data_IF_737612311527
#
_entry.id   IF_737612311527
#
_cell.length_a   1.000
_cell.length_b   1.000
_cell.length_c   1.000
_cell.angle_alpha   90.00
_cell.angle_beta   90.00
_cell.angle_gamma   90.00
#
_symmetry.space_group_name_H-M   'P 1'
#
loop_
_entity.id
_entity.type
_entity.pdbx_description
1 polymer ?
#
# COMPACT_ATOMS: atom_id res chain seq x y z
N UNK A 1 23.05 10.37 0.36
CA UNK A 1 22.03 9.33 -0.37
C UNK A 1 20.83 9.83 0.18
N UNK A 2 19.79 9.98 -0.27
CA UNK A 2 18.16 9.91 0.09
C UNK A 2 16.83 8.89 -0.18
N UNK A 3 17.24 8.16 0.68
CA UNK A 3 16.02 6.86 0.68
C UNK A 3 14.99 6.84 1.14
N UNK A 4 13.86 6.33 0.28
CA UNK A 4 12.50 6.76 0.43
C UNK A 4 11.93 5.19 0.77
N UNK A 5 10.89 5.25 1.39
CA UNK A 5 9.72 4.36 1.89
C UNK A 5 9.36 3.79 0.62
N UNK A 6 9.37 2.88 0.28
CA UNK A 6 9.01 2.35 -1.42
C UNK A 6 7.35 1.28 -0.66
N UNK A 7 7.85 0.97 0.89
CA UNK A 7 6.41 -0.14 1.02
C UNK A 7 6.82 -0.51 2.44
N UNK A 8 5.60 -1.52 2.86
CA UNK A 8 6.22 -2.30 4.27
C UNK A 8 5.89 -3.66 3.57
N UNK A 9 7.00 -4.25 4.46
CA UNK A 9 6.76 -6.05 4.31
C UNK A 9 5.77 -6.46 4.50
N UNK A 10 5.15 -5.77 6.13
CA UNK A 10 4.18 -6.20 6.89
C UNK A 10 3.67 -5.43 8.05
N UNK A 11 2.37 -4.76 8.09
CA UNK A 11 1.88 -4.23 9.19
C UNK A 11 1.04 -5.26 10.36
N UNK A 12 1.57 -5.70 11.29
CA UNK A 12 0.87 -6.41 12.35
C UNK A 12 0.12 -5.24 13.23
N UNK A 13 -1.17 -5.26 12.81
CA UNK A 13 -2.23 -4.86 13.20
C UNK A 13 -2.44 -4.94 14.73
N UNK A 14 -2.64 -5.59 15.55
CA UNK A 14 -2.31 -5.55 17.05
C UNK A 14 -1.38 -4.70 17.66
N UNK A 15 0.08 -4.58 17.30
CA UNK A 15 0.72 -3.95 17.90
C UNK A 15 1.16 -2.68 16.81
N UNK A 16 1.11 -2.43 16.05
CA UNK A 16 1.41 -1.34 15.29
C UNK A 16 2.78 -1.62 14.57
N UNK A 17 3.33 -2.89 14.50
CA UNK A 17 4.65 -3.01 14.26
C UNK A 17 4.81 -3.48 12.89
N UNK A 18 5.91 -2.67 12.34
CA UNK A 18 5.77 -2.88 10.44
C UNK A 18 7.65 -3.20 10.22
N UNK A 19 7.71 -3.72 8.92
CA UNK A 19 9.18 -3.42 9.07
C UNK A 19 8.56 -2.83 7.33
N UNK A 20 9.39 -1.37 7.29
CA UNK A 20 9.46 -0.41 6.44
C UNK A 20 10.81 -0.56 5.74
N UNK A 21 10.71 -0.89 3.80
CA UNK A 21 11.22 -0.98 3.06
C UNK A 21 11.75 0.09 2.95
N UNK A 22 12.83 0.91 2.78
CA UNK A 22 12.91 2.32 2.22
C UNK A 22 14.07 1.87 1.20
N UNK A 23 13.84 2.15 0.08
CA UNK A 23 14.84 2.14 -1.06
C UNK A 23 15.41 3.39 -1.58
N UNK A 24 16.50 3.21 -2.28
CA UNK A 24 17.34 4.51 -2.61
C UNK A 24 16.74 4.86 -4.06
N UNK A 25 17.01 5.82 -4.81
CA UNK A 25 15.91 5.82 -5.84
C UNK A 25 16.69 5.47 -7.41
N UNK A 26 17.73 5.52 -7.04
CA UNK A 26 18.42 4.44 -8.18
C UNK A 26 18.57 3.02 -7.92
N UNK A 27 17.27 2.10 -6.96
CA UNK A 27 17.52 1.04 -6.96
C UNK A 27 18.58 0.17 -6.39
N UNK A 28 19.90 0.84 -6.09
CA UNK A 28 20.86 0.28 -5.43
C UNK A 28 20.95 -0.79 -4.70
N UNK A 29 20.25 0.32 -3.64
CA UNK A 29 20.47 -0.06 -1.99
C UNK A 29 18.98 -0.34 -1.33
N UNK A 30 18.72 -0.55 -0.64
CA UNK A 30 17.47 -1.20 0.05
C UNK A 30 17.66 -1.19 1.89
N UNK A 31 17.08 -0.22 2.24
CA UNK A 31 17.27 -0.37 3.69
C UNK A 31 15.76 -0.70 4.67
N UNK A 32 15.92 -2.09 5.40
CA UNK A 32 14.82 -2.11 6.23
C UNK A 32 14.98 -1.76 7.39
N UNK A 33 14.09 -0.76 8.13
CA UNK A 33 13.63 -0.74 9.43
C UNK A 33 12.30 -1.06 10.30
N UNK A 34 12.56 -1.87 11.47
CA UNK A 34 11.75 -1.92 12.52
C UNK A 34 10.88 -0.47 12.63
N UNK A 35 9.57 -0.11 12.78
CA UNK A 35 8.69 0.72 13.00
C UNK A 35 7.51 0.51 13.70
N UNK A 36 6.92 1.31 14.68
CA UNK A 36 5.83 1.18 15.10
C UNK A 36 5.19 2.60 15.03
N UNK A 37 3.68 2.85 14.67
CA UNK A 37 2.77 4.07 14.26
C UNK A 37 3.71 5.05 13.55
N UNK A 38 4.53 4.74 12.56
CA UNK A 38 5.67 5.63 12.20
C UNK A 38 6.26 6.04 12.72
N UNK A 39 6.72 5.68 13.76
CA UNK A 39 8.43 5.71 14.09
C UNK A 39 9.10 4.40 14.17
N UNK A 40 10.55 4.67 14.27
CA UNK A 40 11.66 3.89 14.54
C UNK A 40 11.36 3.24 16.03
N UNK A 41 11.73 1.68 16.36
CA UNK A 41 11.45 0.86 17.18
C UNK A 41 12.92 1.14 18.10
N UNK A 42 12.94 1.87 19.08
CA UNK A 42 14.38 2.08 20.18
C UNK A 42 14.97 0.70 20.24
N UNK A 43 16.26 0.20 19.78
CA UNK A 43 16.55 -0.83 20.74
C UNK A 43 16.51 -1.49 18.94
N UNK A 44 16.44 -1.44 18.13
CA UNK A 44 16.34 -2.30 16.88
C UNK A 44 17.05 -1.61 15.70
N UNK A 45 17.97 -2.20 14.54
CA UNK A 45 19.22 -2.61 13.98
C UNK A 45 18.51 -2.17 12.57
N UNK A 46 18.74 -1.23 11.97
CA UNK A 46 18.51 -0.96 10.20
C UNK A 46 19.13 -2.06 9.69
N UNK A 47 18.80 -2.72 8.72
CA UNK A 47 19.44 -3.72 7.60
C UNK A 47 19.81 -2.79 7.02
N UNK A 48 20.78 -2.97 5.60
CA UNK A 48 21.38 -2.49 4.79
C UNK A 48 21.41 -3.58 4.03
N UNK A 49 20.67 -3.36 2.92
CA UNK A 49 21.02 -4.77 1.79
C UNK A 49 21.07 -3.75 0.60
N UNK A 50 22.10 -5.00 -0.75
CA UNK A 50 22.05 -4.13 -2.08
C UNK A 50 20.59 -4.89 -2.53
N UNK A 51 19.74 -4.18 -3.44
CA UNK A 51 18.56 -4.55 -4.46
C UNK A 51 18.83 -6.14 -4.91
N UNK A 52 19.78 -6.48 -5.44
CA UNK A 52 20.35 -8.13 -5.64
C UNK A 52 19.77 -9.02 -3.86
N UNK A 53 20.38 -8.25 -3.30
CA UNK A 53 20.34 -9.16 -1.78
C UNK A 53 18.73 -9.45 -1.47
N UNK A 54 18.24 -8.28 -1.71
CA UNK A 54 16.44 -7.98 -1.57
C UNK A 54 15.96 -8.69 -1.96
N UNK A 55 16.03 -8.96 -3.71
CA UNK A 55 15.17 -10.04 -4.30
C UNK A 55 15.57 -11.53 -3.90
N UNK A 56 16.67 -11.57 -3.23
CA UNK A 56 17.23 -13.16 -3.06
C UNK A 56 16.16 -13.15 -1.51
N UNK A 57 16.21 -12.41 -0.99
CA UNK A 57 15.50 -12.32 0.53
C UNK A 57 13.92 -12.77 -0.02
N UNK A 58 13.73 -11.93 -0.96
CA UNK A 58 11.85 -12.25 -1.80
C UNK A 58 11.81 -13.47 -2.18
N UNK A 59 12.96 -14.02 -2.91
CA UNK A 59 12.77 -15.60 -3.16
C UNK A 59 13.01 -17.03 -2.26
N UNK A 60 14.09 -16.37 -1.31
CA UNK A 60 14.29 -17.47 -0.63
C UNK A 60 13.20 -17.59 0.72
N UNK A 61 12.74 -16.91 0.94
CA UNK A 61 11.44 -16.61 2.06
C UNK A 61 10.01 -16.66 0.90
N UNK A 62 9.35 -17.32 0.17
CA UNK A 62 8.16 -16.84 -0.59
C UNK A 62 6.78 -16.47 0.15
N UNK A 63 6.65 -17.31 1.47
CA UNK A 63 5.78 -17.32 2.77
C UNK A 63 6.33 -15.95 2.74
N UNK A 64 5.35 -14.80 3.07
CA UNK A 64 5.49 -13.74 3.67
C UNK A 64 5.82 -13.47 5.13
N UNK A 65 4.95 -14.73 6.06
CA UNK A 65 5.02 -15.03 7.57
C UNK A 65 6.42 -15.10 7.91
N UNK A 66 7.12 -15.95 7.65
CA UNK A 66 8.24 -16.50 7.54
C UNK A 66 9.49 -15.21 7.19
N UNK A 67 9.08 -14.66 6.11
CA UNK A 67 10.06 -13.70 5.36
C UNK A 67 9.89 -12.57 6.41
N UNK A 68 8.94 -12.04 6.92
CA UNK A 68 8.30 -11.23 8.38
C UNK A 68 9.35 -11.61 9.51
N UNK A 69 9.32 -12.64 9.88
CA UNK A 69 9.97 -13.06 11.16
C UNK A 69 11.12 -13.56 11.36
N UNK A 70 11.96 -13.60 10.13
CA UNK A 70 12.87 -13.49 9.65
C UNK A 70 14.16 -12.31 9.61
N UNK A 71 13.04 -11.08 8.91
CA UNK A 71 13.29 -9.97 8.68
C UNK A 71 13.26 -9.28 10.30
N UNK A 72 12.54 -9.68 11.12
CA UNK A 72 12.98 -8.83 12.45
C UNK A 72 13.63 -9.72 13.22
N UNK A 73 14.40 -11.04 13.16
CA UNK A 73 15.59 -11.68 13.96
C UNK A 73 16.34 -10.60 13.09
N UNK A 74 16.78 -10.56 11.50
CA UNK A 74 17.77 -9.53 11.48
C UNK A 74 17.81 -7.93 12.14
N UNK A 75 16.43 -7.22 12.19
CA UNK A 75 16.35 -6.20 12.74
C UNK A 75 16.49 -6.28 14.00
N UNK A 76 16.91 -7.29 14.34
CA UNK A 76 16.81 -7.39 16.28
C UNK A 76 15.31 -6.63 17.12
N UNK A 77 14.25 -7.09 16.54
CA UNK A 77 13.08 -6.62 16.99
C UNK A 77 12.92 -7.68 18.36
N UNK A 78 12.53 -7.11 19.48
CA UNK A 78 12.22 -8.04 20.47
C UNK A 78 11.14 -8.92 20.24
N UNK A 79 11.29 -10.61 20.32
CA UNK A 79 10.30 -11.59 20.45
C UNK A 79 9.13 -11.27 21.30
N UNK A 80 8.81 -10.49 22.35
CA UNK A 80 8.10 -9.83 22.95
C UNK A 80 6.49 -9.11 22.37
N UNK A 81 7.46 -8.86 20.75
CA UNK A 81 6.10 -8.04 19.75
C UNK A 81 5.55 -8.98 18.85
N UNK A 82 6.28 -10.48 18.69
CA UNK A 82 5.96 -10.93 17.91
C UNK A 82 4.92 -12.17 18.19
N UNK A 83 3.69 -11.70 18.45
CA UNK A 83 2.54 -12.92 18.36
C UNK A 83 2.52 -13.39 16.99
N UNK A 84 2.20 -15.15 17.50
CA UNK A 84 1.90 -15.68 17.04
C UNK A 84 0.35 -15.92 16.06
N UNK A 85 -0.68 -15.07 16.68
CA UNK A 85 -2.09 -14.68 15.54
C UNK A 85 -1.68 -14.16 14.81
N UNK A 86 -0.36 -13.13 14.08
CA UNK A 86 -0.44 -12.19 13.53
C UNK A 86 -1.28 -12.28 12.02
N UNK A 87 -2.12 -11.54 11.59
CA UNK A 87 -2.93 -11.60 10.34
C UNK A 87 -1.36 -10.91 9.50
N UNK A 88 -0.64 -11.42 8.45
CA UNK A 88 0.39 -10.49 7.77
C UNK A 88 -0.34 -9.74 6.47
N UNK A 89 -0.05 -8.66 6.48
CA UNK A 89 -1.09 -7.83 4.99
C UNK A 89 0.34 -7.00 4.50
N UNK A 90 0.90 -7.56 3.69
CA UNK A 90 1.43 -6.47 3.13
C UNK A 90 0.63 -5.52 2.49
N UNK A 91 1.31 -4.62 2.92
CA UNK A 91 0.63 -3.31 2.30
C UNK A 91 1.81 -2.17 1.67
N UNK A 92 1.58 -2.34 -0.01
CA UNK A 92 1.86 -1.23 -0.70
C UNK A 92 1.87 -0.22 -0.09
N UNK A 93 3.35 1.06 0.65
CA UNK A 93 3.12 2.34 0.92
C UNK A 93 2.42 3.35 -0.23
N UNK A 94 1.65 3.24 -0.75
CA UNK A 94 0.52 4.32 -1.75
C UNK A 94 1.10 5.28 -1.12
N UNK A 95 1.89 5.80 -1.88
CA UNK A 95 2.83 7.48 -1.47
C UNK A 95 1.47 8.08 -1.05
N UNK A 96 1.78 9.15 0.02
CA UNK A 96 0.36 9.74 0.46
C UNK A 96 0.11 10.96 -0.74
N UNK A 97 0.78 11.15 -1.78
CA UNK A 97 0.61 11.91 -2.85
C UNK A 97 0.09 11.20 -4.10
N UNK A 98 -0.50 9.66 -3.60
CA UNK A 98 -1.22 8.77 -4.79
C UNK A 98 -2.75 8.92 -4.38
N UNK A 99 -3.46 10.06 -3.85
CA UNK A 99 -4.64 9.66 -4.00
C UNK A 99 -4.85 10.11 -5.59
N UNK A 100 -4.42 9.42 -6.52
CA UNK A 100 -5.00 9.45 -7.83
C UNK A 100 -5.41 8.18 -8.60
N UNK A 101 -5.63 7.26 -8.08
CA UNK A 101 -6.09 6.48 -8.82
C UNK A 101 -7.50 5.75 -7.50
N UNK A 102 -7.54 6.53 -6.53
CA UNK A 102 -8.81 6.06 -6.07
C UNK A 102 -9.68 7.00 -6.94
N UNK A 103 -10.66 6.53 -7.52
CA UNK A 103 -11.74 7.07 -8.25
C UNK A 103 -12.65 7.47 -6.97
N UNK A 104 -12.92 8.89 -6.33
CA UNK A 104 -13.45 8.74 -5.29
C UNK A 104 -14.82 8.18 -5.45
N UNK A 105 -15.23 7.07 -4.93
CA UNK A 105 -17.02 6.53 -5.10
C UNK A 105 -17.42 7.82 -5.06
N UNK A 106 -17.19 9.24 -4.86
CA UNK A 106 -18.30 10.17 -5.25
C UNK A 106 -17.95 11.12 -7.05
N UNK A 107 -16.88 10.49 -7.53
CA UNK A 107 -16.73 10.31 -8.86
C UNK A 107 -17.34 9.73 -9.44
N UNK A 108 -17.80 8.50 -9.06
CA UNK A 108 -18.67 7.49 -9.87
C UNK A 108 -20.21 7.63 -9.95
N UNK A 109 -20.23 8.06 -8.64
CA UNK A 109 -21.68 8.80 -8.56
C UNK A 109 -22.18 9.85 -9.23
N UNK A 110 -21.15 10.65 -9.43
CA UNK A 110 -21.30 11.94 -10.14
C UNK A 110 -21.43 11.42 -11.99
N UNK A 111 -20.57 10.70 -12.19
CA UNK A 111 -20.72 10.28 -13.80
C UNK A 111 -22.08 9.25 -13.71
N UNK A 112 -22.09 8.24 -12.70
CA UNK A 112 -24.15 7.86 -13.07
C UNK A 112 -25.25 8.63 -12.80
N UNK A 113 -24.63 9.92 -12.23
CA UNK A 113 -25.71 10.95 -12.31
C UNK A 113 -25.95 11.92 -13.51
N UNK A 114 -24.79 11.92 -13.83
CA UNK A 114 -24.60 12.67 -15.40
C UNK A 114 -25.40 11.95 -16.05
N UNK A 115 -24.91 10.05 -15.98
CA UNK A 115 -25.49 9.43 -17.05
C UNK A 115 -27.13 9.52 -17.15
N UNK A 116 -27.60 9.66 -16.12
CA UNK A 116 -29.21 9.11 -16.11
C UNK A 116 -30.16 10.98 -16.45
N UNK A 117 -29.04 11.95 -15.94
CA UNK A 117 -29.65 13.59 -16.75
C UNK A 117 -29.58 13.38 -18.57
N UNK A 118 -28.35 12.78 -18.83
CA UNK A 118 -28.58 12.89 -20.16
C UNK A 118 -29.38 12.07 -21.00
N UNK A 119 -29.73 10.68 -20.22
CA UNK A 119 -31.03 9.82 -20.78
C UNK A 119 -32.07 10.78 -20.72
N UNK A 120 -32.64 11.33 -19.86
CA UNK A 120 -33.49 11.47 -19.49
C UNK A 120 -34.10 13.28 -20.50
N UNK A 121 -32.71 14.05 -20.21
CA UNK A 121 -32.79 14.83 -21.58
C UNK A 121 -33.16 14.59 -22.83
N UNK A 122 -32.50 13.02 -23.49
CA UNK A 122 -32.48 12.38 -24.69
C UNK A 122 -34.28 11.86 -24.66
N UNK A 123 -34.35 11.33 -23.75
CA UNK A 123 -35.99 10.88 -23.80
C UNK A 123 -36.96 11.86 -23.74
N UNK A 124 -36.71 12.98 -22.90
CA UNK A 124 -37.64 14.20 -23.31
C UNK A 124 -37.77 14.86 -24.70
N UNK A 125 -36.25 15.14 -25.26
CA UNK A 125 -36.27 15.39 -26.41
C UNK A 125 -36.58 14.71 -27.95
N UNK A 126 -36.66 13.43 -27.20
CA UNK A 126 -37.46 12.08 -28.65
C UNK A 126 -38.96 12.28 -28.60
N UNK A 127 -39.37 12.42 -27.12
CA UNK A 127 -40.79 12.74 -26.78
C UNK A 127 -41.38 13.51 -27.53
N UNK A 128 -40.86 15.38 -27.46
CA UNK A 128 -40.92 16.64 -28.27
C UNK A 128 -40.96 16.02 -29.61
N UNK A 129 -40.10 15.20 -30.21
CA UNK A 129 -39.70 15.18 -31.41
C UNK A 129 -41.33 14.18 -32.00
N UNK A 130 -41.47 13.50 -30.84
CA UNK A 130 -42.99 12.54 -31.48
C UNK A 130 -44.13 13.83 -31.64
N UNK A 131 -44.09 14.49 -30.24
CA UNK A 131 -45.44 14.77 -30.16
C UNK A 131 -45.63 16.28 -31.24
N UNK A 132 -44.57 16.90 -32.33
CA UNK A 132 -44.42 17.81 -32.94
C UNK A 132 -44.90 17.02 -34.87
N UNK A 133 -44.78 15.19 -34.58
CA UNK A 133 -44.93 14.59 -35.54
C UNK A 133 -46.70 14.68 -35.82
N UNK A 134 -47.62 14.51 -34.50
CA UNK A 134 -49.10 14.55 -34.40
C UNK A 134 -49.56 15.53 -34.47
#
# INVERSE_FOLDING_TARGET
MMFKINGFLSENSENGISIAILMNPDRSMVKLVAMRNDEKIEGTTEVELTSARFDELIADYPDISKRLYHVFDMCKVDKDFLSPSVIVRTIARTDSKSKKYLLSKEDRLHFEFMLIIALFMALFYLLGKWLHIF
#
